data_IF_741787061551
#
_entry.id   IF_741787061551
#
_cell.length_a   1.000
_cell.length_b   1.000
_cell.length_c   1.000
_cell.angle_alpha   90.00
_cell.angle_beta   90.00
_cell.angle_gamma   90.00
#
_symmetry.space_group_name_H-M   'P 1'
#
loop_
_entity.id
_entity.type
_entity.pdbx_description
1 polymer ?
#
# COMPACT_ATOMS: atom_id res chain seq x y z
N UNK A 1 13.29 -22.21 6.15
CA UNK A 1 13.33 -20.75 5.78
C UNK A 1 14.25 -19.81 6.68
N UNK A 2 14.30 -20.01 7.51
CA UNK A 2 14.66 -18.81 8.69
C UNK A 2 16.23 -19.14 8.79
N UNK A 3 17.21 -20.06 9.02
CA UNK A 3 18.39 -20.24 8.82
C UNK A 3 18.91 -20.16 6.97
N UNK A 4 19.53 -18.79 6.49
CA UNK A 4 20.21 -18.75 5.13
C UNK A 4 21.65 -18.97 5.17
N UNK A 5 21.93 -19.83 4.07
CA UNK A 5 23.11 -19.64 3.52
C UNK A 5 23.85 -18.52 2.41
N UNK A 6 24.32 -16.88 2.45
CA UNK A 6 24.44 -16.80 4.06
C UNK A 6 23.38 -16.15 4.44
N UNK A 7 23.52 -15.75 5.29
CA UNK A 7 22.79 -15.23 6.75
C UNK A 7 22.55 -14.21 6.48
N UNK A 8 21.66 -13.94 6.92
CA UNK A 8 20.85 -12.16 6.31
C UNK A 8 22.09 -11.10 7.22
N UNK A 9 22.17 -10.19 6.53
CA UNK A 9 23.29 -9.34 7.05
C UNK A 9 22.33 -8.48 8.20
N UNK A 10 22.91 -8.23 9.18
CA UNK A 10 22.56 -7.73 10.10
C UNK A 10 22.63 -5.92 10.07
N UNK A 11 21.74 -5.34 10.57
CA UNK A 11 22.34 -3.80 10.43
C UNK A 11 22.98 -3.14 10.95
N UNK A 12 24.13 -2.13 10.43
CA UNK A 12 25.18 -1.50 11.27
C UNK A 12 25.09 -0.88 12.79
N UNK A 13 25.20 -1.43 13.92
CA UNK A 13 24.43 -0.79 15.11
C UNK A 13 24.33 0.55 15.22
N UNK A 14 23.54 0.97 16.09
CA UNK A 14 23.21 2.45 16.03
C UNK A 14 22.96 3.03 14.72
N UNK A 15 23.41 2.26 13.23
CA UNK A 15 23.19 3.24 12.02
C UNK A 15 21.61 3.32 12.08
N UNK A 16 21.47 3.89 10.52
CA UNK A 16 19.60 4.76 10.29
C UNK A 16 18.78 3.18 10.38
N UNK A 17 19.49 2.02 9.40
CA UNK A 17 18.85 0.91 9.58
C UNK A 17 18.71 0.33 10.72
N UNK A 18 19.11 0.06 11.61
CA UNK A 18 18.83 -0.23 13.02
C UNK A 18 17.74 0.34 13.72
N UNK A 19 18.19 1.20 13.53
CA UNK A 19 16.90 2.51 14.24
C UNK A 19 15.50 2.13 14.07
N UNK A 20 15.69 2.23 12.01
CA UNK A 20 13.97 2.19 11.48
C UNK A 20 13.60 0.40 12.07
N UNK A 21 14.51 -0.73 12.29
CA UNK A 21 14.05 -2.01 12.40
C UNK A 21 13.38 -1.81 14.32
N UNK A 22 13.77 -1.24 15.21
CA UNK A 22 13.80 -0.91 16.66
C UNK A 22 12.45 0.00 16.61
N UNK A 23 12.10 0.97 15.84
CA UNK A 23 10.90 1.52 15.79
C UNK A 23 9.93 0.81 15.05
N UNK A 24 10.29 0.19 14.10
CA UNK A 24 9.03 -0.85 13.37
C UNK A 24 8.83 -1.95 13.95
N UNK A 25 9.79 -2.43 15.18
CA UNK A 25 9.13 -3.64 15.76
C UNK A 25 8.42 -2.60 17.05
N UNK A 26 8.35 -1.71 17.39
CA UNK A 26 7.17 -1.19 18.47
C UNK A 26 6.13 -0.79 17.67
N UNK A 27 6.24 -0.95 16.27
CA UNK A 27 4.65 -0.64 15.44
C UNK A 27 3.79 -2.09 15.54
N UNK A 28 4.58 -2.99 15.76
CA UNK A 28 3.87 -4.57 15.63
C UNK A 28 2.81 -4.32 16.71
N UNK A 29 3.21 -3.90 18.27
CA UNK A 29 2.08 -4.07 18.95
C UNK A 29 1.54 -2.79 19.72
N UNK A 30 1.97 -1.71 19.20
CA UNK A 30 1.68 -0.31 19.42
C UNK A 30 0.22 -0.44 19.33
N UNK A 31 -0.85 -0.65 20.08
CA UNK A 31 -2.34 -0.93 19.81
C UNK A 31 -3.16 0.65 19.21
N UNK A 32 -2.63 1.85 19.82
CA UNK A 32 -2.71 3.27 19.87
C UNK A 32 -2.73 3.36 18.24
N UNK A 33 -4.04 3.37 17.37
CA UNK A 33 -3.17 4.08 15.73
C UNK A 33 -2.32 5.32 15.92
N UNK A 34 -2.90 6.37 16.98
CA UNK A 34 -2.46 8.06 16.61
C UNK A 34 -0.63 7.85 16.92
N UNK A 35 -0.29 6.87 18.38
CA UNK A 35 1.20 6.41 18.53
C UNK A 35 1.69 5.80 17.60
N UNK A 36 1.30 4.90 16.90
CA UNK A 36 1.75 4.29 15.89
C UNK A 36 2.00 4.69 14.60
N UNK A 37 1.44 6.09 14.41
CA UNK A 37 1.58 6.30 13.36
C UNK A 37 2.44 7.71 13.58
N UNK A 38 2.68 7.90 14.66
CA UNK A 38 4.13 8.57 15.00
C UNK A 38 5.42 7.83 14.78
N UNK A 39 5.35 6.43 15.41
CA UNK A 39 6.60 5.98 14.87
C UNK A 39 6.82 5.71 13.83
N UNK A 40 5.83 5.67 12.82
CA UNK A 40 6.30 5.52 10.94
C UNK A 40 6.30 6.78 11.05
N UNK A 41 5.67 7.87 11.44
CA UNK A 41 6.67 9.41 10.55
C UNK A 41 7.84 9.46 11.22
N UNK A 42 8.45 8.89 12.22
CA UNK A 42 9.70 8.77 12.44
C UNK A 42 10.95 8.04 11.87
N UNK A 43 10.40 6.57 11.66
CA UNK A 43 10.53 5.89 10.58
C UNK A 43 11.14 6.83 9.22
N UNK A 44 9.83 7.30 8.46
CA UNK A 44 9.97 8.04 7.41
C UNK A 44 11.22 9.35 7.25
N UNK A 45 11.49 9.78 8.91
CA UNK A 45 12.10 10.59 9.08
C UNK A 45 13.50 10.19 8.75
N UNK A 46 13.88 9.07 9.38
CA UNK A 46 15.08 8.58 9.21
C UNK A 46 15.19 8.23 7.60
N UNK A 47 14.70 7.85 6.92
CA UNK A 47 14.79 7.04 5.95
C UNK A 47 14.73 8.64 4.49
N UNK A 48 14.35 9.89 5.04
CA UNK A 48 14.38 11.11 4.40
C UNK A 48 15.72 11.40 4.42
N UNK A 49 16.13 11.75 5.72
CA UNK A 49 17.63 12.27 6.34
C UNK A 49 18.32 11.74 6.47
N UNK A 50 18.58 10.39 6.36
CA UNK A 50 19.50 9.75 6.32
C UNK A 50 19.87 8.49 5.56
N UNK A 51 18.90 8.42 4.91
CA UNK A 51 18.54 7.68 3.49
C UNK A 51 18.97 8.76 2.16
N UNK A 52 18.41 8.42 0.86
CA UNK A 52 17.39 7.18 0.46
C UNK A 52 18.28 5.89 0.25
N UNK A 53 17.25 4.95 1.01
CA UNK A 53 17.54 3.58 0.48
C UNK A 53 17.09 3.25 -0.52
N UNK A 54 17.50 2.87 -1.47
CA UNK A 54 17.07 2.95 -3.17
C UNK A 54 16.14 1.69 -3.26
N UNK A 55 14.45 1.47 -3.80
CA UNK A 55 14.20 0.62 -4.03
C UNK A 55 13.38 1.57 -5.07
N UNK A 56 13.65 1.95 -6.33
CA UNK A 56 12.95 2.59 -7.41
C UNK A 56 12.65 2.59 -8.34
N UNK A 57 11.79 1.12 -8.87
CA UNK A 57 11.39 0.48 -9.94
C UNK A 57 10.06 0.30 -10.11
N UNK A 58 9.19 0.26 -9.07
CA UNK A 58 8.17 -0.26 -8.90
C UNK A 58 6.86 0.61 -8.07
N UNK A 59 7.25 1.64 -7.97
CA UNK A 59 5.87 2.54 -7.34
C UNK A 59 4.95 3.36 -8.47
N UNK A 60 3.81 3.18 -8.23
CA UNK A 60 2.95 3.72 -9.37
C UNK A 60 2.62 3.27 -10.63
N UNK A 61 2.77 2.04 -11.03
CA UNK A 61 2.48 1.71 -12.37
C UNK A 61 0.90 2.26 -12.57
N UNK A 62 1.15 2.92 -13.87
CA UNK A 62 -0.48 2.75 -14.45
C UNK A 62 -1.38 1.44 -14.72
N UNK A 63 -2.54 1.66 -14.09
CA UNK A 63 -3.43 0.70 -14.51
C UNK A 63 -4.45 0.89 -15.08
N UNK A 64 -4.95 0.34 -16.13
CA UNK A 64 -6.30 0.34 -16.78
C UNK A 64 -7.33 -0.74 -15.78
N UNK A 65 -8.40 0.06 -16.14
CA UNK A 65 -9.89 -0.79 -15.58
C UNK A 65 -10.54 -0.58 -16.50
N UNK A 66 -10.96 -2.05 -17.10
CA UNK A 66 -11.94 -2.31 -18.24
C UNK A 66 -13.23 -2.40 -17.76
N UNK A 67 -13.81 -1.25 -18.57
CA UNK A 67 -15.34 -0.96 -17.83
C UNK A 67 -16.35 -1.57 -19.13
N UNK A 68 -17.23 -2.56 -19.02
CA UNK A 68 -17.87 -2.64 -20.41
C UNK A 68 -18.96 -1.22 -20.30
N UNK A 69 -19.69 -0.73 -21.88
CA UNK A 69 -20.59 0.22 -21.82
C UNK A 69 -21.89 -0.54 -21.26
N UNK A 70 -22.80 0.48 -20.30
CA UNK A 70 -23.39 0.21 -19.96
C UNK A 70 -23.60 -0.20 -18.06
N UNK A 71 -22.52 -0.66 -18.03
CA UNK A 71 -22.16 -1.16 -17.04
C UNK A 71 -21.59 0.24 -16.04
N UNK A 72 -22.39 0.53 -14.86
CA UNK A 72 -22.33 1.75 -14.38
C UNK A 72 -22.06 1.60 -12.67
N UNK A 73 -22.08 2.96 -12.07
CA UNK A 73 -21.19 2.72 -10.45
C UNK A 73 -20.11 2.22 -9.85
N UNK A 74 -19.49 2.21 -11.45
CA UNK A 74 -17.68 1.59 -11.43
C UNK A 74 -17.33 2.53 -11.08
N UNK A 75 -16.52 3.32 -10.14
CA UNK A 75 -15.64 4.56 -9.88
C UNK A 75 -14.62 4.73 -11.22
N UNK A 76 -14.93 6.00 -11.37
CA UNK A 76 -13.88 6.77 -12.48
C UNK A 76 -12.56 7.25 -11.64
N UNK A 77 -11.59 7.34 -12.06
CA UNK A 77 -10.27 8.79 -11.53
C UNK A 77 -10.41 9.27 -10.91
N UNK A 78 -11.79 10.44 -11.08
CA UNK A 78 -11.83 11.65 -10.59
C UNK A 78 -12.72 11.13 -9.57
N UNK A 79 -13.73 10.30 -9.67
CA UNK A 79 -14.35 10.14 -8.14
C UNK A 79 -13.82 9.44 -7.11
N UNK A 80 -12.31 9.50 -7.51
CA UNK A 80 -11.12 9.16 -6.37
C UNK A 80 -10.40 10.10 -5.51
N UNK A 81 -10.23 10.46 -4.28
CA UNK A 81 -9.35 11.32 -3.81
C UNK A 81 -8.16 11.88 -4.40
N UNK A 82 -7.25 10.50 -4.54
CA UNK A 82 -5.98 10.18 -5.23
C UNK A 82 -6.06 9.98 -6.77
N UNK A 83 -6.92 9.25 -7.33
CA UNK A 83 -6.94 8.85 -8.77
C UNK A 83 -7.49 7.45 -8.21
N UNK A 84 -7.65 7.37 -7.50
CA UNK A 84 -7.64 5.49 -7.13
C UNK A 84 -6.57 4.91 -6.32
N UNK A 85 -6.37 3.61 -5.73
CA UNK A 85 -5.43 2.92 -5.50
C UNK A 85 -5.04 1.35 -6.43
N UNK A 86 -4.35 1.60 -7.19
CA UNK A 86 -3.99 0.24 -8.04
C UNK A 86 -2.58 -0.42 -7.79
N UNK A 87 -2.84 -1.66 -7.54
CA UNK A 87 -1.89 -2.73 -6.77
C UNK A 87 -1.40 -2.49 -5.76
N UNK A 88 -1.71 -2.06 -4.70
CA UNK A 88 -1.44 -2.17 -3.09
C UNK A 88 -1.71 -3.38 -2.69
N UNK A 89 -0.64 -4.13 -1.86
CA UNK A 89 -1.43 -5.27 -1.14
C UNK A 89 -1.99 -5.12 -0.02
N UNK A 90 -1.79 -3.80 0.30
CA UNK A 90 -2.55 -3.87 1.44
C UNK A 90 -4.12 -3.56 1.43
N UNK A 91 -4.83 -3.83 0.21
CA UNK A 91 -6.35 -3.65 0.32
C UNK A 91 -6.81 -4.51 -1.12
N UNK A 92 -8.01 -5.47 -0.96
CA UNK A 92 -8.08 -6.15 -2.42
C UNK A 92 -9.18 -5.14 -3.23
N UNK A 93 -8.38 -4.76 -4.33
CA UNK A 93 -9.00 -4.14 -5.69
C UNK A 93 -9.52 -4.86 -6.28
N UNK A 94 -10.77 -4.62 -7.19
CA UNK A 94 -11.40 -3.83 -6.99
C UNK A 94 -12.75 -3.82 -6.01
N UNK A 95 -12.68 -4.52 -5.10
CA UNK A 95 -13.60 -5.25 -3.78
C UNK A 95 -14.10 -3.75 -2.83
N UNK A 96 -12.91 -3.07 -2.74
CA UNK A 96 -12.92 -1.52 -2.10
C UNK A 96 -13.71 -0.71 -2.58
N UNK A 97 -14.07 -0.83 -4.22
CA UNK A 97 -14.99 -0.04 -4.57
C UNK A 97 -16.54 -0.63 -4.47
N UNK A 98 -16.98 -1.27 -3.80
CA UNK A 98 -18.06 -1.61 -3.33
C UNK A 98 -18.61 -2.26 -5.27
N UNK A 99 -18.48 -3.34 -5.38
CA UNK A 99 -18.85 -3.82 -6.61
C UNK A 99 -20.11 -4.72 -6.90
N UNK A 100 -21.07 -4.49 -4.96
CA UNK A 100 -21.96 -4.86 -5.22
C UNK A 100 -23.28 -4.21 -5.41
N UNK A 101 -22.53 -2.78 -5.36
CA UNK A 101 -23.43 -1.54 -5.76
C UNK A 101 -23.45 -1.22 -7.36
N UNK A 102 -22.59 -2.07 -7.90
CA UNK A 102 -22.34 -1.83 -9.76
C UNK A 102 -24.03 -2.65 -10.41
N UNK A 103 -24.40 -1.90 -11.78
CA UNK A 103 -25.51 -2.21 -12.15
C UNK A 103 -25.03 -2.26 -13.85
N UNK A 104 -26.09 -3.07 -14.19
CA UNK A 104 -26.45 -2.45 -15.79
C UNK A 104 -27.44 -1.70 -15.79
N UNK A 105 -27.33 -0.87 -17.02
CA UNK A 105 -28.17 -0.02 -17.51
C UNK A 105 -29.77 -0.51 -17.41
N UNK A 106 -29.41 -1.72 -18.54
CA UNK A 106 -30.20 -2.52 -19.37
C UNK A 106 -29.57 -4.13 -19.02
N UNK A 107 -30.23 -4.13 -17.40
CA UNK A 107 -30.11 -5.84 -16.75
C UNK A 107 -30.77 -6.54 -18.00
N UNK A 108 -31.51 -7.09 -19.16
CA UNK A 108 -32.25 -7.89 -19.75
C UNK A 108 -31.21 -8.06 -20.93
N UNK A 109 -30.24 -7.29 -21.35
CA UNK A 109 -29.29 -7.83 -22.76
C UNK A 109 -28.64 -8.29 -21.89
N UNK A 110 -28.07 -8.38 -20.73
CA UNK A 110 -27.09 -9.12 -19.89
C UNK A 110 -27.28 -10.44 -19.13
N UNK A 111 -28.64 -10.93 -19.10
CA UNK A 111 -28.72 -11.95 -18.63
C UNK A 111 -28.34 -13.42 -19.61
#
# INVERSE_FOLDING_TARGET
PYDRTPPREAPEPGGPVARIWELYDRTKIEPDPTARHRLVWDIIKIHIEEGPFYAGSVANPPRLVLVKKGLTNVPRRDDLALGGFMNPWIHPTPAVYEPETWYWTDPAAHA
#
